data_IF_945150605179
#
_entry.id   IF_945150605179
#
_cell.length_a   1.000
_cell.length_b   1.000
_cell.length_c   1.000
_cell.angle_alpha   90.00
_cell.angle_beta   90.00
_cell.angle_gamma   90.00
#
_symmetry.space_group_name_H-M   'P 1'
#
loop_
_entity.id
_entity.type
_entity.pdbx_description
1 polymer ?
#
# COMPACT_ATOMS: atom_id res chain seq x y z
N UNK A 1 -16.54 -5.93 -5.81
CA UNK A 1 -16.76 -5.10 -6.99
C UNK A 1 -15.94 -5.68 -8.01
N UNK A 2 -16.61 -5.80 -9.25
CA UNK A 2 -16.32 -7.34 -10.82
C UNK A 2 -15.19 -6.42 -11.12
N UNK A 3 -14.29 -6.18 -10.57
CA UNK A 3 -12.53 -5.61 -11.25
C UNK A 3 -11.68 -7.21 -11.42
N UNK A 4 -11.41 -7.80 -12.57
CA UNK A 4 -10.46 -8.75 -12.48
C UNK A 4 -9.18 -8.72 -11.68
N UNK A 5 -8.70 -7.67 -11.25
CA UNK A 5 -7.43 -7.44 -10.02
C UNK A 5 -7.95 -6.95 -9.14
N UNK A 6 -9.26 -6.92 -8.71
CA UNK A 6 -9.44 -6.44 -7.13
C UNK A 6 -9.46 -7.55 -6.25
N UNK A 7 -8.51 -7.50 -5.59
CA UNK A 7 -7.83 -8.77 -4.30
C UNK A 7 -8.71 -8.43 -3.06
N UNK A 8 -10.11 -7.79 -3.08
CA UNK A 8 -10.27 -7.58 -1.88
C UNK A 8 -9.56 -6.91 -0.43
N UNK A 9 -9.91 -6.88 0.61
CA UNK A 9 -9.42 -6.04 1.61
C UNK A 9 -8.26 -6.93 2.04
N UNK A 10 -7.05 -5.84 2.58
CA UNK A 10 -6.00 -6.32 3.30
C UNK A 10 -5.78 -6.04 4.55
N UNK A 11 -5.62 -6.72 5.53
CA UNK A 11 -4.97 -7.12 6.85
C UNK A 11 -5.75 -8.57 7.45
N UNK A 12 -6.33 -8.06 8.78
CA UNK A 12 -7.04 -8.94 9.54
C UNK A 12 -8.17 -10.02 8.89
N UNK A 13 -8.84 -9.46 7.73
CA UNK A 13 -9.87 -9.75 7.29
C UNK A 13 -9.51 -9.98 5.72
N UNK A 14 -8.40 -10.25 5.45
CA UNK A 14 -7.76 -10.18 4.26
C UNK A 14 -8.23 -11.99 3.49
N UNK A 15 -8.47 -12.43 2.46
CA UNK A 15 -8.72 -13.84 2.00
C UNK A 15 -7.38 -13.92 1.87
N UNK A 16 -7.41 -16.00 1.73
CA UNK A 16 -6.10 -16.28 1.78
C UNK A 16 -5.04 -15.55 0.50
N UNK A 17 -5.89 -15.42 -1.07
CA UNK A 17 -5.11 -14.76 -1.84
C UNK A 17 -4.93 -13.90 -1.92
N UNK A 18 -5.35 -12.58 -1.15
CA UNK A 18 -5.06 -11.18 -0.88
C UNK A 18 -3.76 -11.43 0.06
N UNK A 19 -4.02 -12.19 1.03
CA UNK A 19 -2.72 -12.08 2.02
C UNK A 19 -1.29 -13.01 0.72
N UNK A 20 -1.90 -14.12 0.25
CA UNK A 20 -0.33 -14.53 -0.19
C UNK A 20 0.32 -13.67 -1.21
N UNK A 21 -0.64 -12.87 -1.85
CA UNK A 21 -0.13 -11.66 -3.04
C UNK A 21 0.74 -10.57 -2.62
N UNK A 22 0.29 -10.19 -1.20
CA UNK A 22 0.30 -8.80 -0.55
C UNK A 22 1.71 -8.80 -0.07
N UNK A 23 2.14 -10.58 0.44
CA UNK A 23 3.22 -11.13 1.06
C UNK A 23 4.39 -11.19 0.35
N UNK A 24 3.98 -12.09 -0.79
CA UNK A 24 4.88 -12.05 -2.23
C UNK A 24 5.12 -10.89 -2.97
N UNK A 25 4.37 -9.28 -2.50
CA UNK A 25 5.23 -8.08 -3.31
C UNK A 25 6.42 -8.15 -3.00
N UNK A 26 7.03 -7.95 -4.06
CA UNK A 26 8.87 -6.99 -3.73
C UNK A 26 8.38 -5.36 -3.65
N UNK A 27 6.87 -4.87 -4.18
CA UNK A 27 6.89 -3.81 -4.14
C UNK A 27 5.23 -3.25 -3.99
N UNK A 28 5.34 -2.28 -2.91
CA UNK A 28 3.74 -1.81 -1.97
C UNK A 28 3.54 -0.54 -2.51
N UNK A 29 2.58 -0.04 -3.14
CA UNK A 29 2.41 1.37 -3.58
C UNK A 29 0.97 1.93 -2.82
N UNK A 30 0.74 2.17 -1.44
CA UNK A 30 -0.14 2.47 -0.94
C UNK A 30 -0.68 4.13 -0.75
N UNK A 31 -1.84 4.42 -1.83
CA UNK A 31 -2.38 5.43 -2.26
C UNK A 31 -3.46 5.62 -1.05
N UNK A 32 -3.00 7.20 -0.63
CA UNK A 32 -3.97 7.51 0.41
C UNK A 32 -4.22 6.53 1.77
N UNK A 33 -3.20 5.14 2.20
CA UNK A 33 -3.01 4.27 2.79
C UNK A 33 -2.74 4.00 4.08
N UNK A 34 -3.05 4.39 5.62
CA UNK A 34 -2.34 4.60 6.44
C UNK A 34 -0.84 3.54 6.86
N UNK A 35 -0.86 2.49 6.08
CA UNK A 35 -0.41 1.06 6.34
C UNK A 35 -0.65 1.20 7.94
N UNK A 36 -1.64 0.84 8.72
CA UNK A 36 -1.60 0.60 10.36
C UNK A 36 -1.66 -0.67 10.68
N UNK A 37 -1.86 -1.03 12.03
CA UNK A 37 -2.04 -2.60 12.44
C UNK A 37 -2.81 -3.53 11.85
N UNK A 38 -4.21 -2.88 11.60
CA UNK A 38 -5.28 -3.31 10.78
C UNK A 38 -4.73 -3.90 9.40
N UNK A 39 -4.19 -2.79 8.74
CA UNK A 39 -4.18 -2.69 7.35
C UNK A 39 -2.97 -4.32 6.87
N UNK A 40 -1.82 -3.70 8.33
CA UNK A 40 -0.56 -4.90 7.72
C UNK A 40 -0.65 -6.17 8.11
N UNK A 41 -2.08 -6.57 9.14
CA UNK A 41 -1.88 -7.85 9.89
C UNK A 41 -1.26 -7.61 11.11
N UNK A 42 -0.41 -6.57 11.97
CA UNK A 42 -0.14 -6.39 12.71
C UNK A 42 1.58 -6.61 12.58
N UNK A 43 1.93 -5.80 11.41
CA UNK A 43 2.95 -6.34 10.56
C UNK A 43 3.50 -7.01 9.94
N UNK A 44 2.94 -8.16 9.77
CA UNK A 44 3.21 -9.62 9.42
C UNK A 44 2.76 -9.63 7.60
N UNK A 45 2.09 -8.52 7.48
CA UNK A 45 1.98 -8.95 6.24
C UNK A 45 2.45 -8.10 4.91
N UNK A 46 3.23 -7.29 5.31
CA UNK A 46 4.12 -6.66 3.93
C UNK A 46 5.23 -7.53 4.71
N UNK A 47 5.95 -7.93 3.53
CA UNK A 47 7.46 -8.89 3.30
C UNK A 47 8.34 -7.78 3.85
N UNK A 48 9.57 -8.45 4.45
CA UNK A 48 10.41 -7.37 5.13
C UNK A 48 11.34 -6.91 4.13
N UNK A 49 11.74 -7.52 2.61
CA UNK A 49 12.36 -6.89 1.99
C UNK A 49 11.36 -6.08 0.81
N UNK A 50 10.29 -6.00 0.79
CA UNK A 50 9.35 -5.50 0.11
C UNK A 50 10.05 -3.89 0.04
N UNK A 51 9.65 -3.17 -1.45
CA UNK A 51 9.71 -1.36 -1.20
C UNK A 51 8.36 -1.43 -0.95
N UNK A 52 8.33 -0.12 0.22
CA UNK A 52 6.68 0.30 -0.18
C UNK A 52 7.11 1.92 -0.26
N UNK A 53 6.69 2.00 -1.01
CA UNK A 53 5.95 3.84 -1.33
C UNK A 53 4.70 3.85 -0.46
N UNK A 54 4.57 5.38 -0.07
CA UNK A 54 3.44 5.64 0.25
C UNK A 54 3.02 7.14 0.12
N UNK A 55 1.93 7.62 -0.81
CA UNK A 55 1.82 8.64 -1.18
C UNK A 55 0.42 8.95 0.02
N UNK A 56 0.56 10.03 0.56
CA UNK A 56 -0.35 11.09 1.32
C UNK A 56 -0.84 12.45 1.45
N UNK A 57 -1.93 13.12 1.40
CA UNK A 57 -2.42 14.54 1.85
C UNK A 57 -1.81 15.09 2.85
N UNK A 58 -1.80 13.95 4.13
CA UNK A 58 -1.63 14.61 5.38
C UNK A 58 0.37 14.33 5.63
N UNK A 59 1.53 15.10 5.67
CA UNK A 59 2.81 15.05 5.98
C UNK A 59 3.09 14.22 6.70
N UNK A 60 2.37 14.24 8.11
CA UNK A 60 2.49 13.35 9.19
C UNK A 60 1.88 11.72 9.41
N UNK A 61 1.57 11.70 8.26
CA UNK A 61 1.19 9.95 8.06
C UNK A 61 2.11 9.21 7.93
N UNK A 62 2.42 9.74 6.96
CA UNK A 62 3.82 9.57 6.16
C UNK A 62 4.77 8.63 6.91
N UNK A 63 4.95 7.19 7.27
CA UNK A 63 5.74 6.48 7.83
C UNK A 63 5.37 6.55 9.32
N UNK A 64 3.94 6.89 9.52
CA UNK A 64 3.80 6.84 10.85
C UNK A 64 3.75 5.63 11.33
N UNK A 65 3.48 4.64 10.68
CA UNK A 65 3.21 3.00 10.93
C UNK A 65 4.14 2.44 10.53
N UNK A 66 4.97 2.44 9.62
CA UNK A 66 6.54 1.37 9.50
C UNK A 66 7.28 2.51 8.74
N UNK A 67 8.33 2.36 8.39
CA UNK A 67 9.53 2.77 7.46
C UNK A 67 8.72 2.42 6.14
N UNK A 68 9.14 3.73 4.85
CA UNK A 68 8.83 3.73 3.85
C UNK A 68 10.07 3.83 3.19
N UNK A 69 10.10 3.45 1.79
CA UNK A 69 11.01 3.51 1.45
C UNK A 69 11.15 4.99 0.46
N UNK A 70 9.78 4.99 -0.23
CA UNK A 70 9.43 6.38 -0.72
C UNK A 70 8.16 7.19 -0.10
N UNK A 71 8.42 8.49 0.44
CA UNK A 71 7.49 8.89 0.62
C UNK A 71 6.88 10.30 -0.34
N UNK A 72 5.94 9.72 -0.74
CA UNK A 72 5.04 11.39 -1.83
C UNK A 72 4.06 11.96 -0.77
N UNK A 73 4.29 13.11 -0.52
CA UNK A 73 3.67 14.21 0.33
C UNK A 73 2.76 14.67 -1.59
N UNK A 74 1.46 14.63 -1.66
CA UNK A 74 0.46 15.10 -2.19
C UNK A 74 -0.60 14.37 -2.83
N UNK A 75 -1.42 14.78 -3.48
CA UNK A 75 -3.22 13.96 -4.07
C UNK A 75 -2.77 12.73 -4.87
N UNK A 76 -3.01 11.91 -3.98
CA UNK A 76 -3.07 10.25 -4.74
C UNK A 76 -3.43 10.54 -6.01
N UNK A 77 -4.36 11.19 -6.56
CA UNK A 77 -5.10 10.78 -7.89
C UNK A 77 -4.40 11.70 -8.58
N UNK A 78 -3.61 13.03 -8.61
CA UNK A 78 -2.47 13.50 -9.37
C UNK A 78 -1.16 12.70 -9.56
N UNK A 79 -1.09 11.92 -8.42
CA UNK A 79 0.36 11.23 -8.24
C UNK A 79 0.02 9.87 -9.45
N UNK A 80 -1.02 9.13 -8.99
CA UNK A 80 -1.53 7.81 -9.72
C UNK A 80 -1.35 8.36 -11.17
N UNK A 81 -1.82 9.55 -11.52
CA UNK A 81 -2.34 9.92 -13.09
C UNK A 81 -0.75 9.71 -13.52
N UNK A 82 0.13 10.73 -13.22
CA UNK A 82 1.49 11.20 -13.39
C UNK A 82 2.21 9.67 -13.37
N UNK A 83 2.06 8.22 -12.92
CA UNK A 83 2.34 7.54 -12.75
C UNK A 83 2.36 6.85 -14.49
N UNK A 84 1.03 6.86 -14.66
CA UNK A 84 0.56 5.92 -16.33
C UNK A 84 0.96 7.16 -17.41
N UNK A 85 1.61 8.37 -16.87
CA UNK A 85 1.86 9.14 -17.83
C UNK A 85 3.60 9.08 -18.40
N UNK A 86 4.23 8.12 -17.46
CA UNK A 86 5.83 8.00 -17.68
C UNK A 86 6.29 6.33 -18.54
N UNK A 87 4.87 6.34 -19.38
CA UNK A 87 5.11 4.90 -20.51
C UNK A 87 4.78 5.69 -21.66
#
# INVERSE_FOLDING_TARGET
NGDAWNIDVSGGFSSPLTAELVSGADLLVGFGCALNMWTMRHGRLIAPDATVVQVDLEPGAIGLHRDVDLGLWGGVAGTARATTAWL
#
